data_IF_538842918443
#
_entry.id   IF_538842918443
#
_cell.length_a   1.000
_cell.length_b   1.000
_cell.length_c   1.000
_cell.angle_alpha   90.00
_cell.angle_beta   90.00
_cell.angle_gamma   90.00
#
_symmetry.space_group_name_H-M   'P 1'
#
loop_
_entity.id
_entity.type
_entity.pdbx_description
1 polymer ?
#
# COMPACT_ATOMS: atom_id res chain seq x y z
N UNK A 1 4.12 -16.84 -78.12
CA UNK A 1 4.93 -15.81 -77.22
C UNK A 1 4.50 -15.12 -76.51
N UNK A 2 4.23 -15.54 -75.31
CA UNK A 2 3.45 -14.78 -74.20
C UNK A 2 4.57 -13.53 -73.43
N UNK A 3 4.37 -12.47 -73.57
CA UNK A 3 5.74 -11.49 -73.00
C UNK A 3 5.45 -11.76 -71.50
N UNK A 4 5.65 -11.88 -70.35
CA UNK A 4 5.85 -11.83 -69.29
C UNK A 4 5.73 -10.59 -68.29
N UNK A 5 4.97 -9.86 -68.03
CA UNK A 5 5.01 -8.67 -67.46
C UNK A 5 5.69 -8.02 -66.24
N UNK A 6 6.83 -8.04 -66.29
CA UNK A 6 8.26 -7.90 -65.66
C UNK A 6 8.07 -6.82 -64.03
N UNK A 7 6.61 -5.72 -64.84
CA UNK A 7 6.46 -4.50 -63.59
C UNK A 7 5.86 -4.73 -62.35
N UNK A 8 4.86 -5.89 -63.04
CA UNK A 8 4.25 -6.67 -61.37
C UNK A 8 4.58 -6.95 -60.27
N UNK A 9 5.84 -7.67 -60.38
CA UNK A 9 6.58 -8.48 -59.95
C UNK A 9 7.49 -7.90 -58.82
N UNK A 10 7.72 -6.76 -59.47
CA UNK A 10 8.64 -5.71 -58.39
C UNK A 10 8.08 -4.92 -57.74
N UNK A 11 6.66 -4.21 -57.81
CA UNK A 11 5.98 -3.79 -57.06
C UNK A 11 5.27 -4.79 -56.11
N UNK A 12 5.04 -5.92 -55.93
CA UNK A 12 4.73 -6.63 -54.90
C UNK A 12 6.00 -7.12 -53.97
N UNK A 13 7.22 -6.91 -54.26
CA UNK A 13 8.56 -7.19 -53.40
C UNK A 13 9.24 -5.83 -52.80
N UNK A 14 8.52 -4.89 -53.56
CA UNK A 14 8.89 -3.49 -52.72
C UNK A 14 7.22 -3.14 -51.41
N UNK A 15 6.88 -3.76 -51.85
CA UNK A 15 5.11 -3.89 -50.62
C UNK A 15 5.30 -4.88 -49.77
N UNK A 16 6.49 -5.67 -49.96
CA UNK A 16 6.23 -6.61 -49.10
C UNK A 16 7.43 -6.63 -47.94
N UNK A 17 8.60 -6.14 -48.72
CA UNK A 17 9.66 -5.31 -47.89
C UNK A 17 9.49 -3.90 -47.07
N UNK A 18 8.54 -2.90 -47.51
CA UNK A 18 7.93 -2.42 -46.44
C UNK A 18 7.28 -2.35 -45.76
N UNK A 19 6.48 -3.28 -45.78
CA UNK A 19 5.60 -4.49 -44.37
C UNK A 19 6.17 -4.88 -43.58
N UNK A 20 7.28 -5.35 -43.75
CA UNK A 20 8.07 -5.74 -43.20
C UNK A 20 9.05 -4.83 -41.97
N UNK A 21 9.33 -3.31 -42.92
CA UNK A 21 9.93 -2.88 -41.93
C UNK A 21 9.20 -2.02 -41.29
N UNK A 22 7.75 -1.70 -41.24
CA UNK A 22 6.95 -1.14 -40.07
C UNK A 22 6.98 -2.10 -39.01
N UNK A 23 6.70 -3.37 -38.95
CA UNK A 23 7.12 -4.67 -37.73
C UNK A 23 8.13 -4.24 -36.96
N UNK A 24 9.24 -3.81 -37.05
CA UNK A 24 10.37 -3.46 -36.75
C UNK A 24 10.63 -2.39 -35.56
N UNK A 25 9.68 -1.65 -35.50
CA UNK A 25 9.73 -0.21 -34.60
C UNK A 25 9.25 -0.58 -33.56
N UNK A 26 9.63 -0.74 -32.29
CA UNK A 26 8.90 -1.71 -31.20
C UNK A 26 9.72 -2.34 -30.12
N UNK A 27 10.58 -3.09 -30.52
CA UNK A 27 11.20 -4.16 -29.78
C UNK A 27 12.77 -3.66 -29.20
N UNK A 28 13.06 -2.82 -27.97
CA UNK A 28 14.00 -2.66 -27.51
C UNK A 28 14.63 -4.01 -26.93
N UNK A 29 16.09 -4.12 -27.08
CA UNK A 29 16.56 -5.14 -26.10
C UNK A 29 17.10 -4.34 -24.92
N UNK A 30 17.01 -5.26 -23.50
CA UNK A 30 17.34 -4.37 -22.71
C UNK A 30 18.35 -5.57 -21.75
N UNK A 31 19.52 -5.18 -21.55
CA UNK A 31 20.81 -5.75 -21.29
C UNK A 31 21.26 -5.53 -19.82
N UNK A 32 21.72 -6.12 -19.35
CA UNK A 32 22.44 -5.53 -17.69
C UNK A 32 22.92 -6.41 -16.96
N UNK A 33 23.77 -6.42 -16.00
CA UNK A 33 24.17 -6.79 -15.02
C UNK A 33 23.82 -6.48 -13.48
N UNK A 34 23.67 -7.60 -12.45
CA UNK A 34 23.16 -7.58 -11.28
C UNK A 34 24.60 -7.64 -10.64
N UNK A 35 24.96 -6.69 -9.72
CA UNK A 35 26.75 -7.13 -8.64
C UNK A 35 26.43 -6.78 -7.38
N UNK A 36 27.22 -7.74 -6.31
CA UNK A 36 27.44 -6.58 -5.08
C UNK A 36 28.39 -5.17 -5.06
N UNK A 37 28.30 -4.36 -4.32
CA UNK A 37 28.81 -3.47 -4.11
C UNK A 37 30.57 -3.33 -4.10
N UNK A 38 30.73 -4.82 -3.80
CA UNK A 38 32.40 -5.56 -4.26
C UNK A 38 32.60 -5.55 -5.74
N UNK A 39 31.68 -5.66 -6.53
CA UNK A 39 31.85 -6.40 -8.32
C UNK A 39 31.21 -7.43 -8.37
N UNK A 40 31.19 -8.23 -7.16
CA UNK A 40 30.91 -9.79 -7.32
C UNK A 40 29.27 -9.89 -8.11
N UNK A 41 29.49 -11.09 -9.34
CA UNK A 41 27.70 -10.99 -9.82
C UNK A 41 27.19 -11.40 -8.92
N UNK A 42 25.36 -11.43 -8.86
CA UNK A 42 24.56 -11.92 -8.45
C UNK A 42 23.76 -13.10 -8.91
N UNK A 43 23.76 -14.06 -9.18
CA UNK A 43 22.22 -14.79 -10.04
C UNK A 43 21.36 -15.08 -9.16
N UNK A 44 20.01 -15.03 -9.89
CA UNK A 44 19.00 -15.42 -9.39
C UNK A 44 18.03 -14.31 -8.90
N UNK A 45 18.53 -12.72 -9.57
CA UNK A 45 17.88 -11.95 -9.17
C UNK A 45 16.94 -11.77 -10.35
N UNK A 46 15.53 -11.73 -9.59
CA UNK A 46 14.26 -11.62 -10.97
C UNK A 46 14.60 -9.76 -10.96
N UNK A 47 14.83 -10.11 -12.94
CA UNK A 47 14.27 -8.63 -13.45
C UNK A 47 13.24 -8.61 -14.74
N UNK A 48 12.45 -7.49 -14.48
CA UNK A 48 11.74 -7.38 -14.86
C UNK A 48 11.48 -5.89 -15.49
N UNK A 49 10.45 -5.61 -17.14
CA UNK A 49 9.89 -4.32 -17.06
C UNK A 49 8.64 -4.24 -16.67
N UNK A 50 7.71 -4.88 -16.04
CA UNK A 50 6.40 -4.99 -15.38
C UNK A 50 5.58 -6.40 -16.38
N UNK A 51 5.85 -6.55 -18.11
CA UNK A 51 4.81 -7.29 -18.63
C UNK A 51 6.20 -8.88 -18.49
N UNK A 52 7.74 -8.76 -19.00
CA UNK A 52 8.57 -9.57 -19.15
C UNK A 52 9.51 -10.13 -17.90
N UNK A 53 9.59 -11.21 -17.81
CA UNK A 53 10.28 -11.33 -16.43
C UNK A 53 11.56 -12.44 -17.16
N UNK A 54 12.96 -12.22 -16.46
CA UNK A 54 13.98 -12.79 -16.67
C UNK A 54 14.25 -13.25 -15.34
N UNK A 55 15.94 -13.94 -14.80
CA UNK A 55 16.68 -14.03 -13.50
C UNK A 55 18.05 -13.98 -14.14
N UNK A 56 19.05 -13.35 -13.46
CA UNK A 56 20.26 -13.05 -13.85
C UNK A 56 21.01 -14.27 -13.82
N UNK A 57 22.03 -14.67 -14.46
CA UNK A 57 22.79 -16.17 -14.79
C UNK A 57 23.85 -16.14 -14.04
N UNK A 58 24.63 -16.95 -14.09
CA UNK A 58 25.71 -17.23 -12.80
C UNK A 58 27.12 -16.09 -12.92
N UNK A 59 27.10 -15.52 -14.02
CA UNK A 59 27.74 -13.98 -14.46
C UNK A 59 26.94 -12.55 -13.78
N UNK A 60 25.75 -12.73 -13.38
CA UNK A 60 24.82 -11.70 -13.00
C UNK A 60 24.20 -11.20 -14.19
N UNK A 61 24.64 -11.61 -15.31
CA UNK A 61 23.71 -11.14 -16.54
C UNK A 61 22.39 -11.28 -16.62
N UNK A 62 21.53 -10.64 -17.29
CA UNK A 62 20.21 -10.96 -18.10
C UNK A 62 20.01 -9.99 -19.38
N UNK A 63 18.60 -10.47 -19.65
CA UNK A 63 18.08 -9.77 -21.14
C UNK A 63 17.27 -10.07 -21.43
N UNK A 64 16.49 -9.07 -21.18
CA UNK A 64 15.15 -8.66 -22.15
C UNK A 64 14.65 -8.19 -23.44
N UNK A 65 13.41 -8.54 -23.74
CA UNK A 65 13.03 -7.68 -24.90
C UNK A 65 11.94 -7.13 -24.66
N UNK A 66 11.62 -5.62 -24.87
CA UNK A 66 10.92 -4.53 -23.88
C UNK A 66 10.05 -4.26 -24.90
N UNK A 67 9.31 -3.27 -24.73
CA UNK A 67 9.08 -2.08 -25.25
C UNK A 67 9.09 -0.56 -24.99
N UNK A 68 9.69 0.29 -24.79
CA UNK A 68 10.18 1.26 -23.71
C UNK A 68 8.88 2.57 -24.11
N UNK A 69 8.06 2.08 -25.04
CA UNK A 69 7.05 2.78 -25.05
C UNK A 69 5.42 2.62 -24.12
N UNK A 70 5.43 1.51 -23.83
CA UNK A 70 4.86 0.90 -23.01
C UNK A 70 5.18 0.63 -21.74
N UNK A 71 6.43 -0.06 -21.81
CA UNK A 71 7.41 -0.25 -20.65
C UNK A 71 8.36 0.13 -19.78
N UNK A 72 8.47 1.46 -19.43
CA UNK A 72 9.59 2.65 -19.71
C UNK A 72 10.62 2.88 -19.11
N UNK A 73 10.84 1.37 -18.09
CA UNK A 73 11.57 1.01 -17.05
C UNK A 73 12.02 -0.40 -16.78
N UNK A 74 12.76 -1.06 -16.72
CA UNK A 74 13.44 -1.82 -15.83
C UNK A 74 13.85 -2.05 -14.54
N UNK A 75 13.22 -3.06 -13.57
CA UNK A 75 13.35 -3.12 -11.99
C UNK A 75 13.76 -4.73 -11.88
N UNK A 76 14.09 -4.67 -10.54
CA UNK A 76 14.66 -5.65 -10.05
C UNK A 76 13.91 -5.91 -8.48
N UNK A 77 13.66 -7.62 -8.72
CA UNK A 77 13.28 -7.77 -7.27
C UNK A 77 14.33 -8.10 -5.77
N UNK A 78 14.52 -6.79 -5.33
CA UNK A 78 15.74 -6.98 -4.40
C UNK A 78 15.66 -8.04 -3.66
N UNK A 79 16.89 -9.03 -3.63
CA UNK A 79 17.06 -10.37 -2.57
C UNK A 79 16.86 -10.06 -0.97
N UNK A 80 16.64 -10.86 -0.39
CA UNK A 80 16.77 -10.51 1.46
C UNK A 80 17.81 -10.59 1.97
N UNK A 81 18.85 -10.81 1.36
CA UNK A 81 20.43 -11.06 1.59
C UNK A 81 20.94 -10.17 1.19
N UNK A 82 20.23 -8.61 0.60
CA UNK A 82 20.93 -7.47 -0.14
C UNK A 82 20.31 -6.37 0.79
N UNK A 83 20.46 -5.28 1.25
CA UNK A 83 19.90 -4.04 1.52
C UNK A 83 19.19 -3.43 0.62
N UNK A 84 17.99 -2.89 0.50
CA UNK A 84 16.94 -2.77 0.03
C UNK A 84 17.59 -1.17 -0.34
N UNK A 85 17.73 -1.03 -1.34
CA UNK A 85 18.23 0.23 -2.04
C UNK A 85 17.76 1.41 -2.23
N UNK A 86 18.35 2.66 -1.29
CA UNK A 86 17.30 3.99 -1.14
C UNK A 86 18.73 5.08 -1.39
N UNK A 87 17.57 6.38 -1.68
CA UNK A 87 18.27 7.67 -2.03
C UNK A 87 17.87 8.14 -0.41
N UNK A 88 18.47 8.74 0.25
CA UNK A 88 17.97 9.82 1.43
C UNK A 88 16.80 8.95 2.51
N UNK A 89 16.68 7.87 2.48
CA UNK A 89 15.34 7.03 2.78
C UNK A 89 14.00 6.76 2.23
N UNK A 90 14.45 7.20 0.55
CA UNK A 90 13.16 7.15 -0.03
C UNK A 90 13.82 5.68 -1.56
N UNK A 91 13.16 4.97 -1.27
CA UNK A 91 13.42 3.85 -2.22
C UNK A 91 14.12 4.12 -3.76
N UNK A 92 15.14 3.61 -3.90
CA UNK A 92 15.64 4.28 -5.31
C UNK A 92 16.82 3.18 -5.59
N UNK A 93 17.05 3.06 -6.84
CA UNK A 93 18.04 2.38 -7.43
C UNK A 93 17.91 0.72 -7.72
N UNK A 94 16.60 0.82 -7.55
CA UNK A 94 15.82 -0.84 -7.75
C UNK A 94 15.44 -0.60 -9.47
N UNK A 95 15.28 0.37 -9.81
CA UNK A 95 15.02 0.43 -11.59
C UNK A 95 15.71 1.51 -11.66
N UNK A 96 15.55 1.52 -13.37
CA UNK A 96 16.29 2.42 -14.48
C UNK A 96 14.84 2.44 -15.26
N UNK A 97 15.18 4.15 -15.94
CA UNK A 97 14.56 4.22 -17.23
C UNK A 97 15.30 3.69 -18.33
N UNK A 98 14.17 3.77 -19.33
CA UNK A 98 14.43 2.98 -20.65
C UNK A 98 14.40 3.96 -21.75
N UNK A 99 14.95 4.13 -22.50
CA UNK A 99 15.60 5.28 -23.85
C UNK A 99 14.83 4.19 -24.83
N UNK A 100 13.88 4.92 -25.13
CA UNK A 100 12.98 4.89 -26.43
C UNK A 100 13.32 4.65 -27.35
N UNK A 101 14.52 5.63 -28.00
CA UNK A 101 14.99 6.24 -28.92
C UNK A 101 16.33 5.24 -29.12
N UNK A 102 16.29 4.52 -28.12
CA UNK A 102 17.64 2.74 -29.32
C UNK A 102 16.84 1.75 -28.63
N UNK A 103 17.36 1.00 -29.80
CA UNK A 103 17.48 -0.09 -29.98
C UNK A 103 18.27 -1.23 -28.61
N UNK A 104 19.05 -1.09 -28.07
CA UNK A 104 19.74 -1.17 -27.01
C UNK A 104 20.23 -0.49 -25.77
N UNK A 105 19.29 -0.83 -24.50
CA UNK A 105 19.60 0.12 -23.28
C UNK A 105 20.31 -0.74 -22.63
N UNK A 106 21.52 -0.40 -21.68
CA UNK A 106 22.59 -1.14 -20.85
C UNK A 106 21.82 -0.84 -19.25
N UNK A 107 21.45 -0.95 -18.86
CA UNK A 107 20.86 -1.35 -17.55
C UNK A 107 21.74 -2.25 -16.11
N UNK A 108 22.75 -1.83 -15.42
CA UNK A 108 22.89 -2.28 -14.37
C UNK A 108 22.85 -1.86 -13.06
N UNK A 109 22.73 -3.12 -12.18
CA UNK A 109 21.96 -3.07 -10.81
C UNK A 109 23.37 -2.91 -9.56
N UNK A 110 23.43 -2.29 -8.70
CA UNK A 110 24.76 -2.67 -7.56
C UNK A 110 23.76 -2.52 -6.47
N UNK A 111 23.53 -4.13 -5.52
CA UNK A 111 23.56 -4.06 -4.23
C UNK A 111 23.94 -4.12 -3.30
N UNK A 112 24.08 -3.57 -2.51
CA UNK A 112 24.74 -3.74 -1.10
C UNK A 112 24.41 -5.09 -0.21
N UNK A 113 25.52 -5.79 -0.06
CA UNK A 113 25.31 -7.47 0.41
C UNK A 113 25.17 -6.91 2.07
N UNK A 114 23.92 -7.36 2.97
CA UNK A 114 23.96 -7.77 4.25
C UNK A 114 24.97 -7.97 4.85
N UNK A 115 25.27 -7.36 6.12
CA UNK A 115 26.49 -8.17 7.14
C UNK A 115 25.84 -9.18 7.62
N UNK A 116 24.98 -9.80 7.86
CA UNK A 116 23.99 -10.47 8.61
C UNK A 116 22.47 -10.45 8.17
N UNK A 117 21.96 -11.74 8.37
CA UNK A 117 20.94 -11.98 7.97
C UNK A 117 19.35 -11.04 8.59
N UNK A 118 18.61 -10.72 7.80
CA UNK A 118 17.34 -9.95 8.81
C UNK A 118 16.39 -11.21 9.55
N UNK A 119 16.59 -11.59 10.64
CA UNK A 119 15.41 -12.15 11.50
C UNK A 119 14.04 -11.56 11.52
N UNK A 120 14.24 -10.65 12.33
CA UNK A 120 13.38 -9.51 12.48
C UNK A 120 13.68 -8.16 12.01
N UNK A 121 12.03 -7.82 12.19
CA UNK A 121 12.10 -6.34 11.16
C UNK A 121 10.67 -5.40 11.25
N UNK A 122 10.93 -4.34 11.18
CA UNK A 122 9.39 -3.38 11.64
C UNK A 122 8.98 -2.87 10.30
N UNK A 123 7.82 -2.93 9.90
CA UNK A 123 6.97 -3.04 8.49
C UNK A 123 6.03 -1.60 9.19
N UNK A 124 6.48 -0.06 8.59
CA UNK A 124 5.31 0.58 9.19
C UNK A 124 4.61 0.96 7.64
N UNK A 125 3.51 1.27 7.84
CA UNK A 125 2.19 1.26 7.48
C UNK A 125 1.38 2.80 7.11
N UNK A 126 1.51 3.50 5.96
CA UNK A 126 0.96 4.78 6.06
C UNK A 126 0.31 4.97 4.82
N UNK A 127 -1.31 5.47 5.21
CA UNK A 127 -2.35 5.47 4.29
C UNK A 127 -2.92 6.86 4.37
N UNK A 128 -2.93 7.16 2.67
CA UNK A 128 -3.61 8.33 2.55
C UNK A 128 -3.07 9.49 3.18
N UNK A 129 -1.84 9.83 3.18
CA UNK A 129 -1.59 11.18 3.33
C UNK A 129 -2.59 12.30 2.89
N UNK A 130 -2.66 12.16 1.56
CA UNK A 130 -3.70 13.07 0.43
C UNK A 130 -3.61 14.28 0.74
N UNK A 131 -2.22 14.86 0.47
CA UNK A 131 -2.14 17.02 0.78
C UNK A 131 -2.59 17.24 -0.33
N UNK A 132 -3.46 18.37 -0.34
CA UNK A 132 -4.18 19.38 -1.64
C UNK A 132 -3.33 19.88 -1.64
N UNK A 133 -2.50 21.02 -0.38
CA UNK A 133 -2.42 22.14 -0.24
C UNK A 133 -1.02 22.35 0.57
N UNK A 134 -0.38 23.65 0.50
CA UNK A 134 0.87 23.61 1.26
C UNK A 134 0.31 23.41 3.00
N UNK A 135 -0.95 24.51 2.66
CA UNK A 135 -1.77 23.75 4.67
C UNK A 135 -1.69 22.68 5.03
N UNK A 136 -2.06 21.84 3.90
CA UNK A 136 -2.11 20.23 4.26
C UNK A 136 -0.92 19.79 4.70
N UNK A 137 -0.18 19.76 3.83
CA UNK A 137 1.48 19.48 3.41
C UNK A 137 1.89 20.16 4.76
N UNK A 138 1.91 20.97 5.17
CA UNK A 138 2.26 21.65 6.71
C UNK A 138 1.76 20.74 7.79
N UNK A 139 0.40 20.48 7.94
CA UNK A 139 0.22 19.74 8.93
C UNK A 139 0.63 18.27 9.29
N UNK A 140 0.64 17.46 7.81
CA UNK A 140 1.44 16.52 7.99
C UNK A 140 3.18 16.41 8.26
N UNK A 141 3.61 17.54 7.89
CA UNK A 141 4.87 17.75 8.29
C UNK A 141 4.88 18.24 9.75
N UNK A 142 4.15 18.16 10.22
CA UNK A 142 4.19 18.85 11.71
C UNK A 142 3.41 17.93 12.60
N UNK A 143 2.53 17.11 12.12
CA UNK A 143 1.95 16.24 12.99
C UNK A 143 2.05 14.90 12.70
N UNK A 144 2.35 14.30 11.93
CA UNK A 144 2.28 12.88 11.22
C UNK A 144 4.21 12.47 11.11
N UNK A 145 4.97 13.29 10.04
CA UNK A 145 6.37 13.11 9.93
C UNK A 145 7.33 12.88 11.19
N UNK A 146 6.77 13.83 12.25
CA UNK A 146 7.53 13.78 13.43
C UNK A 146 7.26 12.71 14.39
N UNK A 147 6.27 12.34 14.32
CA UNK A 147 5.55 11.31 15.05
C UNK A 147 5.73 10.04 14.43
N UNK A 148 5.76 9.99 13.12
CA UNK A 148 6.49 8.32 12.39
C UNK A 148 8.11 8.79 12.93
N UNK A 149 8.83 10.06 12.46
CA UNK A 149 10.71 9.92 12.86
C UNK A 149 10.33 9.60 14.73
N UNK A 150 9.41 9.64 15.38
CA UNK A 150 10.06 9.54 17.12
C UNK A 150 9.56 7.40 16.78
N UNK A 151 8.66 7.22 16.46
CA UNK A 151 8.40 5.69 16.07
C UNK A 151 9.45 5.15 15.75
N UNK A 152 10.17 5.16 14.48
CA UNK A 152 11.00 5.03 13.82
C UNK A 152 12.20 4.66 14.71
N UNK A 153 12.59 6.06 15.62
CA UNK A 153 13.74 6.05 16.39
C UNK A 153 13.68 4.96 17.55
N UNK A 154 12.44 5.23 17.87
CA UNK A 154 12.33 4.22 19.01
C UNK A 154 12.94 2.89 18.99
N UNK A 155 12.19 2.44 17.59
CA UNK A 155 12.62 1.05 17.01
C UNK A 155 13.76 1.09 16.15
N UNK A 156 14.94 1.65 16.45
CA UNK A 156 16.21 2.03 15.57
C UNK A 156 17.43 0.64 15.71
N UNK A 157 17.24 -0.25 16.69
CA UNK A 157 17.48 -1.36 16.99
C UNK A 157 17.00 -2.69 15.68
N UNK A 158 15.84 -2.25 14.85
CA UNK A 158 15.50 -3.49 13.99
C UNK A 158 15.49 -2.53 13.05
N UNK A 159 15.66 -3.30 11.48
CA UNK A 159 15.67 -2.60 9.88
C UNK A 159 14.09 -2.23 10.08
N UNK A 160 14.15 -1.04 9.47
CA UNK A 160 12.52 -0.40 9.51
C UNK A 160 12.27 -0.18 7.85
N UNK A 161 11.68 -0.58 7.73
CA UNK A 161 10.64 -0.72 6.26
C UNK A 161 9.54 0.28 6.27
N UNK A 162 9.47 1.39 5.78
CA UNK A 162 8.09 2.43 5.52
C UNK A 162 7.10 1.66 4.23
N UNK A 163 5.89 2.26 4.11
CA UNK A 163 5.03 1.87 3.08
C UNK A 163 3.91 2.75 2.83
N UNK A 164 3.94 3.39 1.68
CA UNK A 164 3.52 4.48 1.73
C UNK A 164 1.95 3.66 0.54
N UNK A 165 0.49 3.78 1.20
CA UNK A 165 -0.61 3.09 0.73
C UNK A 165 -1.36 3.53 -0.56
N UNK A 166 -0.75 4.53 -0.71
CA UNK A 166 -0.96 5.31 -2.14
C UNK A 166 -2.39 7.09 -1.80
N UNK A 167 -2.56 7.54 -2.81
CA UNK A 167 -3.55 8.97 -2.09
C UNK A 167 -2.10 9.70 -1.46
N UNK A 168 -1.07 9.52 -2.15
CA UNK A 168 0.31 10.26 -1.48
C UNK A 168 -0.23 11.92 -1.51
N UNK A 169 -0.33 12.62 -2.52
CA UNK A 169 -1.12 13.82 -2.89
C UNK A 169 -2.65 13.35 -3.27
N UNK A 170 -3.92 14.47 -3.22
CA UNK A 170 -5.20 14.57 -4.03
C UNK A 170 -5.13 15.71 -4.89
N UNK A 171 -4.70 14.94 -6.46
CA UNK A 171 -4.60 15.66 -7.37
C UNK A 171 -3.80 16.66 -7.99
N UNK A 172 -2.69 16.92 -7.05
CA UNK A 172 -1.02 18.08 -7.09
C UNK A 172 -0.34 17.41 -7.22
N UNK A 173 0.22 17.13 -8.22
CA UNK A 173 1.34 16.45 -8.67
C UNK A 173 2.23 17.47 -8.28
N UNK A 174 2.37 18.80 -8.32
CA UNK A 174 3.30 19.56 -7.99
C UNK A 174 4.02 19.31 -6.08
N UNK A 175 2.75 18.39 -5.94
CA UNK A 175 3.53 18.42 -4.69
C UNK A 175 4.12 17.02 -3.95
N UNK A 176 4.32 16.27 -5.37
CA UNK A 176 5.25 15.34 -5.47
C UNK A 176 6.63 15.36 -4.59
N UNK A 177 6.97 16.65 -5.32
CA UNK A 177 8.61 16.91 -4.52
C UNK A 177 8.82 17.02 -2.92
N UNK A 178 7.66 18.13 -2.58
CA UNK A 178 7.81 18.62 -1.05
C UNK A 178 7.21 17.59 -0.24
N UNK A 179 6.53 16.62 -0.71
CA UNK A 179 6.13 15.34 0.12
C UNK A 179 7.04 14.01 0.18
N UNK A 180 7.78 14.30 -0.46
CA UNK A 180 8.85 13.02 -0.96
C UNK A 180 9.97 13.78 -0.12
N UNK A 181 10.25 14.76 -0.20
CA UNK A 181 10.92 15.18 1.04
C UNK A 181 10.95 15.42 2.47
N UNK A 182 9.49 15.39 2.54
CA UNK A 182 8.83 15.47 3.87
C UNK A 182 8.97 14.04 4.74
N UNK A 183 9.02 12.74 3.39
CA UNK A 183 9.14 11.74 4.43
C UNK A 183 11.02 10.97 3.83
N UNK A 184 11.50 11.42 3.48
CA UNK A 184 12.63 11.40 3.32
C UNK A 184 13.55 11.22 4.58
N UNK A 185 14.58 10.68 5.06
CA UNK A 185 15.36 10.46 6.20
C UNK A 185 14.66 10.24 7.68
N UNK A 186 13.37 9.19 7.52
CA UNK A 186 12.88 9.01 8.75
C UNK A 186 13.28 7.89 9.78
N UNK A 187 14.46 7.64 9.36
CA UNK A 187 15.80 6.35 9.54
C UNK A 187 14.92 5.66 9.31
N UNK A 188 14.21 4.90 8.05
CA UNK A 188 13.57 3.79 7.18
C UNK A 188 13.63 4.15 5.81
N UNK A 189 13.60 2.34 5.31
CA UNK A 189 13.68 3.18 3.89
C UNK A 189 11.94 2.83 3.60
N UNK A 190 11.64 4.22 2.93
CA UNK A 190 10.00 4.60 2.41
C UNK A 190 9.75 3.94 0.79
N UNK A 191 9.07 3.11 0.65
CA UNK A 191 8.10 2.83 -0.39
C UNK A 191 7.30 3.22 -0.51
N UNK A 192 6.51 3.70 -1.99
CA UNK A 192 5.20 3.92 -2.39
C UNK A 192 4.57 3.36 -2.95
N UNK A 193 3.36 3.48 -2.86
CA UNK A 193 2.08 3.00 -3.83
C UNK A 193 1.19 4.28 -4.56
N UNK A 194 0.49 3.79 -5.73
CA UNK A 194 -0.19 5.16 -6.29
C UNK A 194 -1.60 4.56 -5.69
N UNK A 195 -2.24 5.64 -5.03
CA UNK A 195 -3.93 5.21 -5.31
C UNK A 195 -4.41 6.18 -6.30
N UNK A 196 -5.97 6.81 -6.46
CA UNK A 196 -6.34 7.29 -7.28
C UNK A 196 -6.25 8.89 -7.15
N UNK A 197 -6.28 9.12 -6.47
CA UNK A 197 -5.49 10.77 -6.53
C UNK A 197 -3.99 11.14 -6.69
N UNK A 198 -3.48 10.17 -7.23
CA UNK A 198 -2.12 10.00 -7.85
C UNK A 198 -1.73 10.26 -9.66
N UNK A 199 -2.74 9.85 -9.85
CA UNK A 199 -3.05 10.12 -11.66
C UNK A 199 -3.22 11.53 -11.73
N UNK A 200 -2.37 11.85 -12.69
CA UNK A 200 -2.45 13.36 -13.71
C UNK A 200 -3.76 13.62 -14.43
N UNK A 201 -4.63 14.37 -13.52
CA UNK A 201 -5.43 15.01 -14.18
C UNK A 201 -5.68 15.72 -15.65
N UNK A 202 -4.52 16.28 -16.36
CA UNK A 202 -4.13 16.71 -17.13
C UNK A 202 -4.62 16.25 -18.25
N UNK A 203 -4.51 14.71 -17.99
CA UNK A 203 -4.81 13.91 -19.00
C UNK A 203 -6.43 13.17 -19.17
N UNK A 204 -7.37 14.26 -18.86
CA UNK A 204 -8.92 13.75 -18.72
C UNK A 204 -9.46 13.45 -19.91
N UNK A 205 -8.69 13.93 -20.94
CA UNK A 205 -9.41 13.46 -22.30
C UNK A 205 -8.73 12.30 -23.21
N UNK A 206 -8.19 11.58 -22.70
CA UNK A 206 -7.00 10.62 -23.41
C UNK A 206 -8.12 9.19 -23.45
N UNK A 207 -9.76 9.12 -23.44
CA UNK A 207 -10.49 7.92 -23.77
C UNK A 207 -10.42 8.14 -25.42
N UNK A 208 -9.89 8.84 -26.05
CA UNK A 208 -9.41 8.79 -27.71
C UNK A 208 -7.97 7.98 -28.16
N UNK A 209 -7.09 7.91 -27.42
CA UNK A 209 -5.84 7.52 -27.82
C UNK A 209 -5.88 6.01 -27.47
N UNK A 210 -5.16 5.24 -28.23
CA UNK A 210 -4.90 3.95 -28.55
C UNK A 210 -4.22 3.18 -27.16
N UNK A 211 -4.32 3.58 -26.26
CA UNK A 211 -3.33 3.91 -25.04
C UNK A 211 -3.99 3.79 -23.86
N UNK A 212 -3.50 3.00 -23.41
CA UNK A 212 -4.84 3.06 -21.62
C UNK A 212 -4.47 4.16 -21.13
N UNK A 213 -5.76 4.83 -20.76
CA UNK A 213 -5.40 6.24 -20.18
C UNK A 213 -4.17 6.15 -18.67
N UNK A 214 -4.05 5.15 -18.04
CA UNK A 214 -3.29 5.02 -17.19
C UNK A 214 -1.97 5.21 -17.22
N UNK A 215 -1.55 4.75 -18.27
CA UNK A 215 -0.11 5.21 -18.94
C UNK A 215 0.37 6.54 -19.08
N UNK A 216 -1.06 7.12 -19.14
CA UNK A 216 -0.62 8.46 -19.24
C UNK A 216 -0.47 9.33 -17.72
N UNK A 217 -1.92 8.88 -16.96
CA UNK A 217 -2.15 9.43 -16.15
C UNK A 217 -0.69 9.20 -14.65
N UNK A 218 -0.02 8.40 -15.04
CA UNK A 218 1.25 7.72 -14.06
C UNK A 218 2.38 7.98 -14.24
N UNK A 219 2.46 9.00 -15.01
CA UNK A 219 4.05 9.37 -15.79
C UNK A 219 4.77 10.47 -14.76
N UNK A 220 3.68 11.24 -13.70
CA UNK A 220 3.82 12.04 -12.72
C UNK A 220 4.72 10.79 -12.15
N UNK A 221 3.62 9.90 -11.09
CA UNK A 221 4.58 9.02 -10.09
C UNK A 221 5.32 8.61 -10.54
N UNK A 222 5.26 7.97 -11.82
CA UNK A 222 6.53 7.20 -12.61
C UNK A 222 8.15 7.73 -12.11
N UNK A 223 8.29 9.27 -12.22
CA UNK A 223 9.03 9.83 -12.40
C UNK A 223 9.48 10.65 -11.10
N UNK A 224 8.64 10.19 -10.36
CA UNK A 224 9.01 10.29 -8.42
C UNK A 224 9.17 9.40 -7.92
N UNK A 225 8.81 8.33 -7.86
CA UNK A 225 8.29 6.90 -7.51
C UNK A 225 9.18 5.73 -7.79
N UNK A 226 9.25 5.75 -9.02
CA UNK A 226 9.72 4.53 -9.95
C UNK A 226 8.30 3.91 -10.48
N UNK A 227 8.10 2.60 -10.46
CA UNK A 227 7.46 1.50 -11.02
C UNK A 227 6.13 1.54 -9.85
N UNK A 228 4.79 1.26 -10.54
CA UNK A 228 3.92 0.96 -9.74
C UNK A 228 3.67 -0.38 -9.30
N UNK A 229 4.14 -1.00 -10.20
CA UNK A 229 4.00 -2.48 -9.70
C UNK A 229 5.64 -3.05 -9.27
N UNK A 230 5.58 -3.65 -7.88
CA UNK A 230 7.15 -4.12 -7.74
C UNK A 230 6.91 -4.75 -6.52
N UNK A 231 8.20 -5.59 -6.71
CA UNK A 231 8.08 -6.38 -5.22
C UNK A 231 9.58 -6.69 -4.77
N UNK A 232 9.70 -6.85 -3.61
CA UNK A 232 11.09 -7.12 -2.73
C UNK A 232 11.29 -8.03 -1.78
N UNK A 233 12.42 -8.60 -1.40
CA UNK A 233 12.53 -9.39 -0.21
C UNK A 233 12.52 -8.91 0.90
N UNK A 234 12.94 -9.06 2.32
CA UNK A 234 13.02 -8.99 3.36
C UNK A 234 13.10 -10.00 4.58
N UNK A 235 14.07 -10.52 5.45
CA UNK A 235 13.85 -11.24 6.36
C UNK A 235 13.44 -12.93 5.12
N UNK A 236 12.18 -13.30 5.99
CA UNK A 236 11.07 -14.53 5.04
C UNK A 236 10.20 -14.10 4.64
N UNK A 237 9.99 -12.82 4.33
CA UNK A 237 8.78 -11.87 3.95
C UNK A 237 8.71 -11.63 2.52
N UNK A 238 7.97 -12.13 1.80
CA UNK A 238 7.95 -11.43 0.29
C UNK A 238 6.91 -10.09 -0.02
N UNK A 239 7.55 -8.94 -0.25
CA UNK A 239 6.68 -7.94 0.03
C UNK A 239 6.17 -7.25 -1.85
N UNK A 240 4.76 -7.08 -1.96
CA UNK A 240 4.51 -6.74 -3.37
C UNK A 240 3.89 -5.34 -3.07
N UNK A 241 4.01 -4.84 -3.91
CA UNK A 241 3.11 -3.02 -4.03
C UNK A 241 2.67 -3.42 -5.16
N UNK A 242 1.35 -3.53 -5.39
CA UNK A 242 1.00 -3.12 -6.51
C UNK A 242 -0.55 -2.29 -6.84
N UNK A 243 -0.86 -2.33 -7.91
CA UNK A 243 -1.66 -0.86 -8.46
C UNK A 243 -3.17 -2.17 -8.13
N UNK A 244 -4.20 -1.01 -7.91
CA UNK A 244 -5.53 -1.71 -7.99
C UNK A 244 -6.81 -0.81 -8.47
N UNK A 245 -6.10 0.61 -8.53
CA UNK A 245 -6.87 1.49 -9.37
C UNK A 245 -6.45 1.63 -10.90
N UNK A 246 -7.75 1.07 -11.70
CA UNK A 246 -7.52 1.46 -13.26
C UNK A 246 -8.31 2.59 -13.84
N UNK A 247 -7.56 3.53 -14.28
CA UNK A 247 -8.20 4.77 -14.50
C UNK A 247 -8.74 4.94 -15.53
N UNK A 248 -10.01 5.19 -15.79
CA UNK A 248 -10.70 5.64 -17.16
C UNK A 248 -10.49 7.04 -18.28
N UNK A 249 -9.84 7.92 -17.25
CA UNK A 249 -9.58 9.43 -17.52
C UNK A 249 -10.84 9.64 -17.62
N UNK A 250 -11.06 11.33 -17.22
CA UNK A 250 -11.64 12.50 -17.13
C UNK A 250 -12.26 12.35 -15.53
N UNK A 251 -11.09 11.93 -14.55
CA UNK A 251 -11.67 11.51 -13.02
C UNK A 251 -12.39 9.88 -12.97
N UNK A 252 -12.53 9.49 -13.61
CA UNK A 252 -13.21 8.51 -13.41
C UNK A 252 -12.45 7.24 -13.09
N UNK A 253 -12.55 6.29 -12.10
CA UNK A 253 -11.52 5.08 -12.29
C UNK A 253 -11.86 3.90 -11.65
N UNK A 254 -12.46 2.85 -11.28
CA UNK A 254 -12.84 1.55 -11.03
C UNK A 254 -11.24 0.85 -10.57
N UNK A 255 -12.19 0.24 -8.80
CA UNK A 255 -10.97 -0.49 -8.06
C UNK A 255 -10.89 -1.91 -8.63
N UNK A 256 -10.14 -2.14 -9.23
CA UNK A 256 -9.70 -3.68 -9.94
C UNK A 256 -8.01 -3.65 -10.29
N UNK A 257 -8.02 -4.87 -10.36
CA UNK A 257 -6.88 -5.25 -10.98
C UNK A 257 -7.16 -5.74 -12.19
N UNK A 258 -6.24 -5.18 -13.14
CA UNK A 258 -6.31 -5.29 -14.63
C UNK A 258 -5.68 -6.88 -15.11
N UNK A 259 -6.12 -7.44 -16.44
CA UNK A 259 -5.70 -8.57 -16.21
C UNK A 259 -4.16 -8.80 -16.75
N UNK A 260 -2.99 -7.46 -16.89
CA UNK A 260 -2.29 -7.19 -16.74
C UNK A 260 -1.21 -7.21 -15.55
N UNK A 261 -2.14 -6.72 -14.44
CA UNK A 261 -1.70 -6.81 -13.08
C UNK A 261 -1.83 -8.13 -12.66
N UNK A 262 -2.42 -8.66 -13.06
CA UNK A 262 -2.94 -10.17 -12.55
C UNK A 262 -1.90 -11.09 -13.16
N UNK A 263 -1.54 -11.13 -14.49
CA UNK A 263 -0.62 -11.48 -15.06
C UNK A 263 1.31 -11.35 -14.39
N UNK A 264 1.24 -10.26 -14.18
CA UNK A 264 2.54 -9.88 -13.51
C UNK A 264 2.63 -10.29 -12.20
N UNK A 265 1.64 -10.72 -11.25
CA UNK A 265 1.62 -11.00 -9.77
C UNK A 265 1.78 -12.63 -9.94
N UNK A 266 1.16 -13.20 -10.81
CA UNK A 266 0.95 -14.22 -10.93
C UNK A 266 2.52 -14.83 -11.58
N UNK A 267 3.35 -14.45 -12.25
CA UNK A 267 4.34 -14.06 -12.37
C UNK A 267 5.95 -14.04 -11.64
N UNK A 268 5.39 -12.77 -10.84
CA UNK A 268 6.21 -12.38 -9.68
C UNK A 268 5.87 -13.90 -8.42
N UNK A 269 4.88 -14.26 -8.11
CA UNK A 269 4.83 -15.13 -7.34
C UNK A 269 5.56 -16.47 -7.90
N UNK A 270 5.47 -16.51 -8.55
CA UNK A 270 6.27 -18.08 -8.99
C UNK A 270 7.94 -18.18 -9.00
N UNK A 271 8.39 -17.32 -8.68
CA UNK A 271 9.68 -16.92 -7.98
C UNK A 271 9.83 -17.41 -6.39
N UNK A 272 8.60 -16.74 -5.46
CA UNK A 272 8.05 -17.30 -4.62
C UNK A 272 7.38 -18.33 -4.33
N UNK A 273 8.53 -19.36 -3.03
CA UNK A 273 8.13 -20.38 -2.72
C UNK A 273 6.85 -20.91 -2.00
N UNK A 274 5.76 -21.55 -2.60
CA UNK A 274 4.42 -21.48 -1.24
C UNK A 274 5.02 -22.05 -0.01
N UNK A 275 3.33 -21.59 0.58
CA UNK A 275 3.78 -21.41 2.04
C UNK A 275 4.39 -20.05 2.63
N UNK A 276 5.25 -19.52 1.65
CA UNK A 276 5.87 -18.16 2.40
C UNK A 276 4.87 -16.97 3.18
N UNK A 277 5.59 -16.53 3.91
CA UNK A 277 4.41 -14.86 4.36
C UNK A 277 4.76 -14.19 3.12
N UNK A 278 3.25 -13.73 2.46
CA UNK A 278 3.24 -12.06 1.68
C UNK A 278 2.62 -11.29 2.17
N UNK A 279 3.31 -10.43 2.22
CA UNK A 279 2.86 -8.82 2.16
C UNK A 279 2.28 -8.14 0.90
N UNK A 280 0.90 -8.00 0.41
CA UNK A 280 0.79 -7.45 -0.38
C UNK A 280 0.14 -6.14 -0.05
N UNK A 281 0.80 -5.48 -0.95
CA UNK A 281 0.05 -3.46 -0.61
C UNK A 281 -0.48 -3.37 -1.76
N UNK A 282 -2.05 -2.70 -1.29
CA UNK A 282 -2.91 -2.33 -2.68
C UNK A 282 -3.11 -0.99 -2.20
N UNK A 283 -4.17 -0.30 -2.75
CA UNK A 283 -4.44 1.33 -2.25
C UNK A 283 -5.81 0.97 -1.91
N UNK A 284 -6.98 0.23 -2.83
CA UNK A 284 -8.21 -0.27 -2.32
C UNK A 284 -8.34 -1.26 -1.45
N UNK A 285 -9.68 -1.32 -0.70
CA UNK A 285 -9.25 -2.60 0.10
C UNK A 285 -9.79 -3.75 -0.81
N UNK A 286 -9.54 -4.95 -0.82
CA UNK A 286 -9.67 -5.96 -1.57
C UNK A 286 -10.98 -7.22 -1.03
N UNK A 287 -11.34 -7.07 0.37
CA UNK A 287 -12.46 -8.06 0.94
C UNK A 287 -13.40 -7.11 1.04
N UNK A 288 -14.60 -7.25 0.66
CA UNK A 288 -15.59 -6.77 0.64
C UNK A 288 -16.20 -6.21 2.22
N UNK A 289 -15.74 -4.60 2.20
CA UNK A 289 -15.98 -3.46 2.98
C UNK A 289 -17.74 -3.61 3.44
N UNK A 290 -18.37 -3.81 4.38
CA UNK A 290 -19.68 -3.79 4.54
C UNK A 290 -20.13 -2.93 4.96
N UNK A 291 -19.51 -2.19 5.54
CA UNK A 291 -19.75 -0.84 6.16
C UNK A 291 -19.22 -0.07 5.70
N UNK A 292 -18.23 0.62 4.62
CA UNK A 292 -17.64 1.60 4.28
C UNK A 292 -18.74 1.28 2.47
N UNK A 293 -19.44 2.11 2.29
CA UNK A 293 -19.62 2.03 1.10
C UNK A 293 -19.43 2.20 0.27
N UNK A 294 -18.74 1.19 -0.90
CA UNK A 294 -17.82 1.40 -2.15
C UNK A 294 -16.41 1.19 -1.82
N UNK A 295 -15.73 1.61 -2.73
CA UNK A 295 -13.98 1.43 -2.87
C UNK A 295 -13.97 0.40 -2.32
N UNK A 296 -14.17 -0.58 -2.91
CA UNK A 296 -13.16 -2.05 -2.48
C UNK A 296 -13.18 -2.71 -4.07
N UNK A 297 -12.42 -3.84 -4.68
CA UNK A 297 -11.57 -4.12 -5.68
C UNK A 297 -12.84 -5.51 -6.36
N UNK A 298 -13.57 -4.87 -7.29
CA UNK A 298 -14.32 -5.43 -7.69
C UNK A 298 -13.90 -6.99 -8.20
N UNK A 299 -12.74 -6.93 -8.68
CA UNK A 299 -12.24 -8.45 -8.65
C UNK A 299 -11.21 -9.57 -8.22
N UNK A 300 -11.19 -9.24 -7.13
CA UNK A 300 -10.79 -9.32 -5.58
C UNK A 300 -10.40 -11.36 -6.01
N UNK A 301 -12.13 -11.80 -6.00
CA UNK A 301 -11.73 -12.92 -6.06
C UNK A 301 -10.10 -13.97 -7.12
N UNK A 302 -10.34 -13.52 -8.31
CA UNK A 302 -8.66 -13.56 -9.13
C UNK A 302 -7.72 -13.43 -8.04
N UNK A 303 -7.82 -12.47 -7.92
CA UNK A 303 -6.16 -11.85 -7.19
C UNK A 303 -6.70 -13.26 -5.93
N UNK A 304 -7.48 -13.76 -4.92
CA UNK A 304 -7.58 -14.59 -3.56
C UNK A 304 -7.28 -16.22 -4.13
N UNK A 305 -7.45 -15.86 -5.82
CA UNK A 305 -6.74 -17.42 -5.88
C UNK A 305 -5.44 -17.33 -6.39
N UNK A 306 -4.30 -16.66 -6.47
CA UNK A 306 -3.26 -16.28 -6.88
C UNK A 306 -2.27 -16.19 -5.78
N UNK A 307 -3.10 -15.49 -4.53
CA UNK A 307 -2.75 -15.57 -3.20
C UNK A 307 -2.61 -16.78 -2.50
N UNK A 308 -3.97 -17.98 -2.91
CA UNK A 308 -4.31 -19.07 -1.53
C UNK A 308 -2.98 -19.87 -0.95
N UNK A 309 -1.57 -20.16 -1.85
CA UNK A 309 -0.77 -21.16 -1.60
C UNK A 309 -0.17 -20.51 -0.55
N UNK A 310 -0.13 -18.66 -0.37
CA UNK A 310 1.00 -18.21 0.45
C UNK A 310 -0.15 -17.83 2.03
N UNK A 311 0.73 -17.46 2.58
CA UNK A 311 0.40 -16.52 3.92
C UNK A 311 0.33 -15.41 3.35
N UNK A 312 -0.33 -14.70 3.50
CA UNK A 312 -0.59 -13.16 3.15
C UNK A 312 -1.41 -12.27 4.27
N UNK A 313 -0.30 -11.44 4.88
CA UNK A 313 -1.17 -9.97 4.94
C UNK A 313 -1.44 -8.75 3.63
N UNK A 314 -2.79 -8.56 3.55
CA UNK A 314 -3.11 -7.00 2.77
C UNK A 314 -2.89 -5.78 3.27
N UNK A 315 -2.10 -4.95 3.00
CA UNK A 315 -2.30 -3.46 3.54
C UNK A 315 -3.08 -2.83 2.62
N UNK A 316 -4.47 -2.25 2.91
CA UNK A 316 -5.25 -1.25 1.99
C UNK A 316 -5.60 0.05 2.87
N UNK A 317 -5.41 0.96 1.96
CA UNK A 317 -6.19 2.15 2.60
C UNK A 317 -7.95 2.34 1.80
N UNK A 318 -7.37 4.27 1.28
CA UNK A 318 -8.54 4.09 0.33
C UNK A 318 -9.79 4.45 0.92
N UNK A 319 -10.40 4.00 2.16
CA UNK A 319 -11.86 3.94 2.68
C UNK A 319 -12.12 5.40 3.41
N UNK A 320 -10.64 5.77 4.27
CA UNK A 320 -10.27 6.36 5.29
C UNK A 320 -10.77 5.64 6.58
N UNK A 321 -10.96 4.69 6.64
CA UNK A 321 -12.02 3.57 7.82
C UNK A 321 -10.35 2.91 8.23
N UNK A 322 -10.82 2.40 9.50
CA UNK A 322 -9.97 0.94 9.83
C UNK A 322 -10.93 0.08 10.18
N UNK A 323 -10.30 -1.11 9.44
CA UNK A 323 -11.03 -2.51 9.48
C UNK A 323 -10.05 -3.69 8.76
N UNK A 324 -10.52 -4.87 9.90
CA UNK A 324 -9.64 -5.69 10.12
C UNK A 324 -10.33 -6.74 9.30
N UNK A 325 -10.30 -8.03 8.24
CA UNK A 325 -11.17 -8.68 7.61
C UNK A 325 -10.23 -9.81 7.42
N UNK A 326 -11.26 -11.27 7.43
CA UNK A 326 -10.25 -12.80 7.34
C UNK A 326 -10.87 -13.03 5.80
N UNK A 327 -10.54 -12.34 4.78
CA UNK A 327 -11.42 -13.05 3.51
C UNK A 327 -11.04 -14.69 3.10
N UNK A 328 -9.80 -15.32 3.86
CA UNK A 328 -9.86 -16.23 3.40
C UNK A 328 -8.87 -16.72 4.19
N UNK A 329 -8.89 -18.30 4.88
CA UNK A 329 -7.84 -18.92 6.23
C UNK A 329 -6.52 -18.14 6.16
N UNK A 330 -5.88 -18.30 5.20
CA UNK A 330 -4.45 -17.98 4.92
C UNK A 330 -4.75 -16.12 4.58
N UNK A 331 -5.22 -15.47 4.56
CA UNK A 331 -4.88 -14.13 3.88
C UNK A 331 -5.63 -13.03 5.26
N UNK A 332 -5.33 -12.61 5.82
CA UNK A 332 -5.75 -11.14 6.47
C UNK A 332 -5.59 -10.09 5.66
N UNK A 333 -6.73 -9.36 5.67
CA UNK A 333 -6.49 -7.93 5.41
C UNK A 333 -6.77 -6.68 6.63
N UNK A 334 -5.58 -5.56 6.56
CA UNK A 334 -5.80 -4.46 7.41
C UNK A 334 -5.61 -3.74 6.45
N UNK A 335 -7.68 -3.21 6.34
CA UNK A 335 -7.92 -1.39 5.72
C UNK A 335 -7.48 -0.45 6.92
N UNK A 336 -6.38 0.14 6.50
CA UNK A 336 -5.58 0.72 7.41
C UNK A 336 -6.56 2.56 7.53
N UNK A 337 -6.50 3.24 8.51
CA UNK A 337 -7.34 4.28 8.82
C UNK A 337 -5.89 5.51 8.13
N UNK A 338 -6.45 6.15 7.33
CA UNK A 338 -6.27 7.25 7.10
C UNK A 338 -4.88 8.39 7.76
N UNK A 339 -3.80 8.67 7.17
CA UNK A 339 -3.32 9.82 8.02
C UNK A 339 -3.63 11.37 7.77
N UNK A 340 -4.59 11.39 6.81
CA UNK A 340 -5.03 12.45 7.11
C UNK A 340 -6.56 12.48 7.83
N UNK A 341 -7.17 11.08 8.08
CA UNK A 341 -8.18 11.24 8.85
C UNK A 341 -8.88 11.76 7.47
N UNK A 342 -10.11 12.38 7.65
CA UNK A 342 -11.26 12.60 7.12
C UNK A 342 -11.07 13.82 6.39
N UNK A 343 -9.85 13.50 5.55
CA UNK A 343 -9.65 14.62 4.54
C UNK A 343 -8.82 15.79 5.29
N UNK A 344 -7.84 15.68 6.38
CA UNK A 344 -7.80 16.83 6.72
C UNK A 344 -8.60 17.99 8.09
N UNK A 345 -9.92 17.43 7.85
CA UNK A 345 -10.93 17.82 8.68
C UNK A 345 -11.00 17.75 10.00
N UNK A 346 -10.55 17.23 10.56
CA UNK A 346 -9.85 16.57 12.26
C UNK A 346 -8.89 16.07 12.51
N UNK A 347 -8.67 15.18 13.21
CA UNK A 347 -7.95 14.06 13.95
C UNK A 347 -8.47 12.66 13.89
N UNK A 348 -9.87 12.59 13.07
CA UNK A 348 -9.90 11.42 13.11
C UNK A 348 -10.52 10.66 11.87
N UNK A 349 -10.65 9.47 11.24
CA UNK A 349 -11.23 8.97 10.30
C UNK A 349 -12.65 8.59 10.57
N UNK A 350 -12.92 8.45 9.54
CA UNK A 350 -14.48 8.40 9.12
C UNK A 350 -15.19 7.25 10.57
N UNK A 351 -14.78 5.93 10.54
CA UNK A 351 -14.83 4.92 11.75
C UNK A 351 -14.61 5.63 13.60
N UNK A 352 -14.01 6.63 13.59
CA UNK A 352 -13.46 7.67 14.36
C UNK A 352 -12.85 7.06 15.11
N UNK A 353 -11.80 6.33 14.30
CA UNK A 353 -10.24 6.10 14.71
C UNK A 353 -9.23 7.04 14.34
N UNK A 354 -8.36 7.63 15.29
CA UNK A 354 -7.49 8.66 15.01
C UNK A 354 -6.69 8.66 13.52
N UNK A 355 -6.17 9.74 13.37
CA UNK A 355 -5.13 9.62 12.40
C UNK A 355 -3.59 9.31 12.79
N UNK A 356 -3.28 8.16 11.79
CA UNK A 356 -2.11 7.32 12.51
C UNK A 356 -1.62 6.59 11.18
N UNK A 357 -1.14 5.29 11.28
CA UNK A 357 -0.80 4.37 10.65
C UNK A 357 -0.28 2.92 11.32
N UNK A 358 0.02 1.94 10.89
CA UNK A 358 0.27 0.11 11.28
C UNK A 358 1.36 0.84 11.70
N UNK A 359 1.87 -0.32 12.58
CA UNK A 359 3.23 -0.43 12.88
C UNK A 359 3.36 -1.92 13.20
N UNK A 360 3.67 -2.82 12.45
CA UNK A 360 4.06 -4.01 11.98
C UNK A 360 5.52 -4.74 12.56
N UNK A 361 5.54 -5.59 13.19
CA UNK A 361 6.84 -6.09 13.81
C UNK A 361 6.73 -7.77 13.38
N UNK A 362 7.69 -8.16 12.66
CA UNK A 362 7.85 -9.40 12.19
C UNK A 362 9.23 -9.95 12.53
N UNK A 363 8.68 -11.15 13.23
CA UNK A 363 10.15 -12.18 13.89
C UNK A 363 9.75 -13.80 12.78
N UNK A 364 10.72 -14.04 11.72
CA UNK A 364 10.61 -15.19 11.38
C UNK A 364 9.80 -15.04 10.48
N UNK A 365 8.60 -16.09 10.76
CA UNK A 365 7.02 -15.82 10.49
C UNK A 365 6.47 -15.77 11.17
N UNK A 366 6.12 -14.88 12.46
CA UNK A 366 5.62 -14.52 13.69
C UNK A 366 5.02 -12.88 12.95
N UNK A 367 3.80 -12.94 12.81
CA UNK A 367 3.65 -11.19 12.17
C UNK A 367 2.70 -10.54 13.28
N UNK A 368 3.07 -9.79 13.45
CA UNK A 368 2.34 -8.57 14.99
C UNK A 368 2.12 -7.32 14.58
N UNK A 369 1.01 -6.65 14.79
CA UNK A 369 0.94 -5.30 14.39
C UNK A 369 0.21 -4.62 15.23
N UNK A 370 -0.23 -3.00 15.66
CA UNK A 370 -0.18 -2.28 16.38
C UNK A 370 -1.23 -1.01 15.52
N UNK A 371 -1.66 -0.43 15.58
CA UNK A 371 -2.19 0.82 15.41
C UNK A 371 -1.61 2.06 16.18
N UNK A 372 -1.36 2.68 15.63
CA UNK A 372 -0.43 3.90 16.18
C UNK A 372 -1.32 5.55 15.99
N UNK A 373 -1.97 5.69 16.45
CA UNK A 373 -2.31 7.28 16.74
C UNK A 373 -1.50 8.29 16.46
N UNK A 374 -1.58 9.07 15.45
CA UNK A 374 -0.54 10.27 15.15
C UNK A 374 -0.56 11.40 16.83
N UNK A 375 0.61 11.39 17.25
CA UNK A 375 1.06 12.33 18.29
C UNK A 375 0.50 11.70 19.74
N UNK A 376 -0.04 10.53 19.92
CA UNK A 376 -0.75 9.45 21.08
C UNK A 376 0.27 8.81 21.69
N UNK A 377 0.36 7.91 22.59
CA UNK A 377 1.20 6.81 23.08
C UNK A 377 0.56 5.59 22.25
N UNK A 378 1.56 4.65 22.25
CA UNK A 378 1.44 3.52 21.70
C UNK A 378 0.18 2.32 21.91
N UNK A 379 -0.13 2.94 23.69
CA UNK A 379 -1.00 2.29 24.15
C UNK A 379 -2.20 2.41 24.29
N UNK A 380 -2.58 3.93 23.23
CA UNK A 380 -3.47 4.57 23.26
C UNK A 380 -4.01 4.02 21.95
N UNK A 381 -5.31 2.33 22.15
CA UNK A 381 -5.46 1.63 21.61
C UNK A 381 -7.21 1.82 21.27
N UNK A 382 -8.21 2.84 22.21
CA UNK A 382 -9.23 2.94 21.85
C UNK A 382 -9.89 3.93 22.71
N UNK A 383 -10.96 4.87 22.34
CA UNK A 383 -11.48 5.67 23.06
C UNK A 383 -13.02 5.42 23.55
N UNK A 384 -12.77 6.45 25.11
CA UNK A 384 -14.26 5.55 25.84
C UNK A 384 -14.88 6.97 26.19
N UNK A 385 -16.53 7.38 25.54
CA UNK A 385 -17.17 8.31 25.68
C UNK A 385 -18.23 7.65 26.84
N UNK A 386 -18.11 8.65 27.79
CA UNK A 386 -19.02 8.84 29.11
C UNK A 386 -20.34 8.91 28.45
N UNK A 387 -21.19 8.39 29.39
CA UNK A 387 -22.74 8.57 29.27
C UNK A 387 -23.56 9.80 28.94
N UNK A 388 -23.93 10.40 27.87
CA UNK A 388 -24.21 11.61 27.72
C UNK A 388 -23.46 12.19 26.26
N UNK A 389 -22.08 11.53 26.39
CA UNK A 389 -21.28 11.87 25.05
C UNK A 389 -21.75 11.19 23.80
N UNK A 390 -21.92 9.92 23.87
CA UNK A 390 -22.43 9.11 23.01
C UNK A 390 -24.17 9.61 22.18
N UNK A 391 -24.35 10.32 21.03
CA UNK A 391 -26.01 10.84 21.45
C UNK A 391 -26.66 9.25 21.11
N UNK A 392 -26.95 8.74 19.97
CA UNK A 392 -27.38 7.37 19.77
C UNK A 392 -27.27 5.93 21.01
N UNK A 393 -26.77 6.89 22.35
CA UNK A 393 -26.62 5.49 23.56
C UNK A 393 -25.81 6.54 25.11
N UNK A 394 -26.92 7.34 24.91
CA UNK A 394 -26.99 8.68 26.38
C UNK A 394 -26.74 8.04 27.52
N UNK A 395 -27.46 7.11 27.42
CA UNK A 395 -27.15 6.23 28.97
C UNK A 395 -26.30 4.75 28.84
N UNK A 396 -25.14 5.01 28.27
CA UNK A 396 -24.35 4.06 28.13
C UNK A 396 -22.36 4.37 28.17
N UNK A 397 -21.68 3.83 28.96
CA UNK A 397 -20.22 3.82 28.74
C UNK A 397 -20.01 3.25 26.44
N UNK A 398 -19.62 3.96 26.10
CA UNK A 398 -19.30 3.67 24.47
C UNK A 398 -17.94 3.33 24.39
N UNK A 399 -17.12 2.28 24.13
CA UNK A 399 -15.75 2.13 23.67
C UNK A 399 -15.92 2.18 22.06
N UNK A 400 -14.79 3.19 21.45
CA UNK A 400 -14.58 2.29 19.52
C UNK A 400 -12.85 2.41 19.90
N UNK A 401 -12.86 0.59 19.38
CA UNK A 401 -11.66 0.11 19.62
C UNK A 401 -10.53 -0.01 18.08
N UNK A 402 -10.09 0.87 17.76
CA UNK A 402 -8.88 1.21 16.63
C UNK A 402 -9.01 -0.26 16.13
N UNK A 403 -8.02 -1.41 16.23
CA UNK A 403 -7.36 -2.16 16.05
C UNK A 403 -8.13 -3.68 16.42
N UNK A 404 -9.53 -3.44 16.42
CA UNK A 404 -10.26 -4.26 16.73
C UNK A 404 -10.78 -5.51 15.46
N UNK A 405 -10.58 -7.12 15.81
CA UNK A 405 -10.50 -8.13 15.37
C UNK A 405 -12.14 -8.97 16.04
N UNK A 406 -12.09 -9.97 15.63
CA UNK A 406 -13.32 -10.64 16.33
C UNK A 406 -12.42 -11.57 17.71
N UNK A 407 -11.37 -11.67 17.43
CA UNK A 407 -10.51 -12.38 18.83
C UNK A 407 -10.54 -11.61 19.40
N UNK A 408 -10.52 -10.08 19.76
CA UNK A 408 -10.27 -9.81 21.45
C UNK A 408 -11.57 -9.38 21.35
N UNK A 409 -11.33 -9.66 23.01
CA UNK A 409 -12.31 -9.85 24.47
C UNK A 409 -11.96 -8.21 24.96
N UNK A 410 -12.99 -7.33 24.99
CA UNK A 410 -13.79 -5.87 25.51
C UNK A 410 -14.77 -6.29 26.80
N UNK A 411 -13.91 -6.29 28.25
CA UNK A 411 -14.42 -6.45 29.27
C UNK A 411 -14.50 -5.32 30.12
N UNK A 412 -15.63 -4.97 30.92
CA UNK A 412 -15.80 -3.81 31.46
C UNK A 412 -16.07 -4.07 33.46
N UNK A 413 -15.83 -3.14 34.01
CA UNK A 413 -15.79 -3.47 35.60
C UNK A 413 -16.55 -1.87 35.65
N UNK A 414 -17.35 -2.00 36.77
CA UNK A 414 -17.96 -0.90 38.00
C UNK A 414 -17.41 -1.04 38.78
N UNK A 415 -17.02 -0.05 39.37
CA UNK A 415 -16.44 0.24 41.07
C UNK A 415 -15.48 -0.53 41.19
N UNK A 416 -14.17 -1.26 40.28
CA UNK A 416 -13.47 -2.40 40.13
C UNK A 416 -14.18 -3.64 40.58
N UNK A 417 -15.26 -3.93 39.81
CA UNK A 417 -16.12 -5.23 40.12
C UNK A 417 -16.13 -5.56 38.61
N UNK A 418 -15.86 -6.85 38.16
CA UNK A 418 -16.20 -7.49 36.98
C UNK A 418 -17.66 -7.52 36.44
N UNK A 419 -18.19 -6.82 35.66
CA UNK A 419 -19.45 -7.18 34.93
C UNK A 419 -19.49 -7.90 33.62
N UNK A 420 -18.73 -8.14 33.00
CA UNK A 420 -18.99 -9.31 31.89
C UNK A 420 -17.76 -8.37 30.75
N UNK A 421 -18.33 -8.92 29.35
CA UNK A 421 -17.97 -8.52 27.91
C UNK A 421 -18.69 -7.37 28.08
N UNK A 422 -18.29 -6.41 27.43
CA UNK A 422 -19.50 -5.34 26.87
C UNK A 422 -20.47 -6.01 25.59
N UNK A 423 -21.02 -4.98 25.29
CA UNK A 423 -22.16 -5.27 24.09
C UNK A 423 -21.47 -4.71 22.83
N UNK A 424 -21.36 -5.51 21.51
CA UNK A 424 -21.02 -4.82 20.57
C UNK A 424 -22.24 -4.27 19.62
N UNK A 425 -21.96 -3.48 18.88
CA UNK A 425 -22.77 -2.44 18.63
C UNK A 425 -22.29 -2.04 16.96
N UNK A 426 -23.10 -1.62 16.28
CA UNK A 426 -22.58 -1.48 14.75
C UNK A 426 -23.54 0.31 14.63
N UNK A 427 -22.62 1.91 14.75
CA UNK A 427 -23.11 3.01 14.76
C UNK A 427 -22.13 3.61 13.89
N UNK A 428 -22.82 4.90 13.61
CA UNK A 428 -21.54 6.26 13.45
C UNK A 428 -20.72 6.86 14.10
N UNK A 429 -19.67 6.56 14.67
CA UNK A 429 -18.81 7.18 15.61
C UNK A 429 -19.16 8.55 16.06
N UNK A 430 -19.27 8.83 17.39
CA UNK A 430 -19.65 10.26 17.93
C UNK A 430 -18.48 11.36 17.49
N UNK A 431 -17.26 11.02 17.27
CA UNK A 431 -16.42 12.05 17.37
C UNK A 431 -15.74 12.51 15.68
N UNK A 432 -16.64 11.66 14.80
CA UNK A 432 -16.99 11.67 13.43
C UNK A 432 -18.12 12.55 12.92
N UNK A 433 -19.09 12.26 13.89
CA UNK A 433 -20.52 13.09 13.59
C UNK A 433 -19.98 14.84 13.98
N UNK A 434 -19.55 14.66 15.45
CA UNK A 434 -19.51 16.07 16.08
C UNK A 434 -17.82 16.50 14.94
N UNK A 435 -16.90 15.71 14.68
CA UNK A 435 -16.29 17.03 13.43
C UNK A 435 -16.99 17.36 11.78
N UNK A 436 -18.21 16.42 11.46
CA UNK A 436 -18.70 16.80 10.56
C UNK A 436 -19.75 17.81 10.43
N UNK A 437 -20.39 18.26 12.03
CA UNK A 437 -21.06 19.17 12.53
C UNK A 437 -22.34 18.60 12.42
N UNK A 438 -22.43 17.26 12.97
CA UNK A 438 -23.51 17.00 13.32
C UNK A 438 -24.60 16.26 12.14
N UNK A 439 -24.09 16.15 10.88
CA UNK A 439 -24.54 15.72 10.02
C UNK A 439 -24.62 14.31 9.96
N UNK A 440 -25.48 13.21 9.93
CA UNK A 440 -25.42 11.65 9.68
C UNK A 440 -25.28 11.70 8.08
N UNK A 441 -23.67 11.16 8.34
CA UNK A 441 -23.10 10.18 6.87
C UNK A 441 -23.16 8.92 6.55
N UNK A 442 -23.90 7.76 6.80
CA UNK A 442 -24.04 6.56 7.11
C UNK A 442 -23.02 5.58 6.88
N UNK A 443 -21.55 6.46 7.69
CA UNK A 443 -20.59 5.52 7.84
C UNK A 443 -20.72 4.83 8.77
N UNK A 444 -21.03 3.78 9.04
CA UNK A 444 -21.20 2.69 10.23
C UNK A 444 -19.76 2.31 10.68
N UNK A 445 -19.57 1.53 12.10
CA UNK A 445 -18.42 0.99 12.17
C UNK A 445 -18.66 0.06 13.19
N UNK A 446 -17.86 -1.13 13.24
CA UNK A 446 -18.10 -2.47 13.77
C UNK A 446 -17.24 -2.14 15.06
N UNK A 447 -16.12 -1.29 15.52
CA UNK A 447 -15.13 -1.51 16.31
C UNK A 447 -16.27 -1.03 17.78
N UNK A 448 -17.15 -0.30 18.07
CA UNK A 448 -18.39 0.35 19.20
C UNK A 448 -18.49 -0.59 20.14
N UNK A 449 -18.33 -0.74 21.23
CA UNK A 449 -18.88 -1.37 22.15
C UNK A 449 -19.71 -0.57 23.47
N UNK A 450 -20.63 -1.25 23.95
CA UNK A 450 -20.88 -0.51 25.19
C UNK A 450 -21.70 -1.50 26.00
N UNK A 451 -21.55 -0.84 27.44
CA UNK A 451 -22.24 -0.95 28.99
C UNK A 451 -22.88 -0.17 29.34
N UNK A 452 -23.87 -0.54 29.92
CA UNK A 452 -24.95 0.60 30.80
C UNK A 452 -24.32 0.29 32.16
N UNK A 453 -23.99 1.58 33.13
CA UNK A 453 -23.44 1.01 34.52
C UNK A 453 -24.83 1.38 35.43
N UNK A 454 -24.53 0.85 35.85
CA UNK A 454 -25.47 1.36 37.30
C UNK A 454 -25.40 2.80 37.26
N UNK A 455 -26.89 3.25 38.43
CA UNK A 455 -27.15 4.75 38.53
C UNK A 455 -26.12 5.41 39.76
N UNK A 456 -25.82 4.74 40.35
CA UNK A 456 -25.07 4.93 41.55
C UNK A 456 -23.37 4.37 41.63
N UNK A 457 -23.46 3.91 39.91
CA UNK A 457 -21.67 3.80 39.84
C UNK A 457 -20.88 5.26 39.56
N UNK A 458 -19.54 4.82 40.49
CA UNK A 458 -18.61 6.23 40.78
C UNK A 458 -17.62 6.02 39.69
N UNK A 459 -17.42 4.97 38.99
CA UNK A 459 -16.24 4.65 37.81
C UNK A 459 -16.43 3.61 36.80
N UNK A 460 -16.25 3.25 35.32
CA UNK A 460 -16.16 2.38 34.85
C UNK A 460 -14.93 2.41 34.22
N UNK A 461 -14.00 0.92 34.20
CA UNK A 461 -13.13 0.57 33.76
C UNK A 461 -13.52 -0.28 32.45
N UNK A 462 -12.74 -0.18 31.39
CA UNK A 462 -12.60 -0.97 30.16
C UNK A 462 -11.13 -1.67 29.58
N UNK A 463 -11.21 -3.21 29.83
CA UNK A 463 -10.46 -3.74 29.73
C UNK A 463 -10.15 -4.50 28.18
N UNK A 464 -9.28 -4.00 27.35
CA UNK A 464 -9.73 -4.83 26.14
C UNK A 464 -8.35 -5.94 26.11
N UNK A 465 -8.24 -6.93 25.17
CA UNK A 465 -7.47 -7.79 25.21
C UNK A 465 -7.30 -8.21 23.78
N UNK A 466 -6.18 -7.70 23.04
CA UNK A 466 -5.96 -8.36 21.45
C UNK A 466 -5.29 -9.39 21.37
N UNK A 467 -5.80 -9.72 20.07
CA UNK A 467 -5.20 -11.42 19.95
C UNK A 467 -3.95 -11.74 20.15
N UNK A 468 -2.84 -10.90 20.27
CA UNK A 468 -1.46 -11.40 20.58
C UNK A 468 -1.47 -11.16 22.62
N UNK A 469 -2.37 -10.89 22.93
CA UNK A 469 -2.57 -11.05 24.35
C UNK A 469 -1.87 -10.03 25.21
N UNK A 470 -1.85 -9.03 24.74
CA UNK A 470 -1.72 -7.41 25.31
C UNK A 470 -2.97 -6.54 25.33
N UNK A 471 -2.59 -6.13 26.97
CA UNK A 471 -3.90 -5.35 27.79
C UNK A 471 -4.02 -4.15 27.43
N UNK A 472 -4.79 -3.25 27.45
CA UNK A 472 -5.19 -2.26 27.07
C UNK A 472 -6.26 -1.74 28.48
N UNK A 473 -6.28 -0.99 29.03
CA UNK A 473 -6.99 -0.06 29.91
C UNK A 473 -7.11 1.37 29.80
N UNK A 474 -8.72 1.54 29.64
CA UNK A 474 -8.94 3.04 30.31
C UNK A 474 -10.16 3.08 31.32
N UNK A 475 -10.10 4.11 32.09
CA UNK A 475 -10.91 4.32 33.41
C UNK A 475 -11.51 5.65 33.16
N UNK A 476 -12.85 5.72 33.62
CA UNK A 476 -13.76 7.09 33.94
C UNK A 476 -14.35 6.96 34.93
N UNK A 477 -14.69 8.14 35.44
CA UNK A 477 -15.39 8.66 36.48
C UNK A 477 -16.78 9.16 36.10
N UNK A 478 -17.89 8.47 36.67
CA UNK A 478 -19.33 8.61 36.49
C UNK A 478 -19.84 9.90 37.26
#
# INVERSE_FOLDING_TARGET
MKKINFRKTLFAAVLLFQLNAIAAFGQTVVKGSVKDNTGKPISGVVVTDGAHFNTTDAEGNYVLNTDPTRYPMVYISTPATYELPSKEGIADGFYQYLDAGKSENQCDFVLTKRQKPVDEFVYIVLSDPQVRNEKQLDRFRTETVPDLKQTADSLKNFEIVGMGLGDLVWDAMNLYAPYRQAVSNLGMTMFQLMGNHDFNLLYKSITQTDHPADGYGEQNYYQSFGPANYSFNIGKVHVIAMKDIDYDGNKKYTERFTPEDLDWLRKDLSYVPEGSTVFLNVHAPVANNTVAAGGNARNANALFQLLRPYQVHIFSGHTHFYENQLPAPTIYEHNIGAACGAWWAGHVNRCGAPNGYLVVQVKGDDVKWRYKATGCSPDYQFRLYQPGEFESQKDYVVANIWDWDWTYTVNWYEDGVLKGAMQAFDDEDQDYINMVKGKKTGYRTRHLFRAQPSKDAKSVKVVVKNRFGEIFTEEIKL
#
